data_IF_328332681298
#
_entry.id   IF_328332681298
#
_cell.length_a   1.000
_cell.length_b   1.000
_cell.length_c   1.000
_cell.angle_alpha   90.00
_cell.angle_beta   90.00
_cell.angle_gamma   90.00
#
_symmetry.space_group_name_H-M   'P 1'
#
loop_
_entity.id
_entity.type
_entity.pdbx_description
1 polymer ?
#
# COMPACT_ATOMS: atom_id res chain seq x y z
N UNK A 1 4.20 -9.20 13.41
CA UNK A 1 3.87 -8.95 12.23
C UNK A 1 4.76 -9.02 10.95
N UNK A 2 4.30 -9.03 10.17
CA UNK A 2 5.23 -9.39 8.49
C UNK A 2 5.93 -8.32 7.79
N UNK A 3 6.18 -8.36 7.02
CA UNK A 3 7.08 -6.81 5.94
C UNK A 3 6.17 -6.00 5.53
N UNK A 4 5.99 -5.10 5.38
CA UNK A 4 5.32 -3.58 4.91
C UNK A 4 5.68 -3.42 3.36
N UNK A 5 5.14 -3.28 1.97
CA UNK A 5 5.51 -2.68 1.30
C UNK A 5 4.71 -1.41 0.80
N UNK A 6 5.86 -0.35 0.42
CA UNK A 6 4.67 0.59 -0.23
C UNK A 6 5.60 1.02 -1.59
N UNK A 7 4.70 0.80 -2.67
CA UNK A 7 4.33 1.14 -4.56
C UNK A 7 3.50 2.36 -4.34
N UNK A 8 4.49 3.36 -5.09
CA UNK A 8 4.23 4.54 -5.99
C UNK A 8 4.48 4.67 -7.00
N UNK A 9 3.05 4.64 -7.93
CA UNK A 9 3.40 5.03 -9.08
C UNK A 9 2.50 6.80 -9.61
N UNK A 10 3.98 7.35 -9.86
CA UNK A 10 4.08 8.44 -9.64
C UNK A 10 3.19 8.95 -11.37
N UNK A 11 3.65 8.57 -12.11
CA UNK A 11 2.62 8.60 -13.66
C UNK A 11 1.39 8.38 -13.49
N UNK A 12 0.92 7.96 -12.74
CA UNK A 12 -0.53 7.58 -12.53
C UNK A 12 -0.96 8.19 -11.55
N UNK A 13 -0.47 8.31 -10.47
CA UNK A 13 -0.74 8.86 -9.36
C UNK A 13 -1.76 8.39 -8.14
N UNK A 14 -1.03 6.82 -8.28
CA UNK A 14 -0.88 6.07 -7.49
C UNK A 14 -0.61 5.53 -6.56
N UNK A 15 -0.96 5.07 -5.35
CA UNK A 15 -0.22 4.63 -3.87
C UNK A 15 -0.48 3.04 -3.85
N UNK A 16 0.73 2.07 -3.71
CA UNK A 16 -0.31 0.48 -2.75
C UNK A 16 0.76 0.81 -1.99
N UNK A 17 0.08 0.66 -0.45
CA UNK A 17 0.20 -0.14 0.84
C UNK A 17 -0.15 -1.51 1.13
N UNK A 18 0.80 -2.46 1.32
CA UNK A 18 0.94 -3.90 1.34
C UNK A 18 1.47 -3.99 3.05
N UNK A 19 0.57 -4.94 3.54
CA UNK A 19 1.27 -5.11 5.06
C UNK A 19 0.67 -6.54 5.05
N UNK A 20 2.07 -7.80 5.11
CA UNK A 20 1.77 -9.08 5.27
C UNK A 20 1.42 -9.39 7.10
N UNK A 21 0.88 -10.18 7.40
CA UNK A 21 0.47 -10.59 8.73
C UNK A 21 1.16 -12.02 8.86
N UNK A 22 2.34 -12.02 9.57
CA UNK A 22 2.89 -13.08 10.23
C UNK A 22 1.91 -13.92 11.27
N UNK A 23 1.06 -14.71 11.67
CA UNK A 23 0.63 -15.37 12.82
C UNK A 23 1.00 -16.84 13.23
N UNK A 24 -0.32 -17.60 13.41
CA UNK A 24 0.70 -19.00 13.85
C UNK A 24 0.32 -19.72 12.43
N UNK A 25 1.59 -20.81 12.32
CA UNK A 25 1.41 -21.37 11.12
C UNK A 25 0.08 -21.50 10.39
N UNK A 26 0.69 -21.34 8.55
CA UNK A 26 -1.24 -21.58 7.77
C UNK A 26 -1.50 -20.69 7.89
N UNK A 27 -1.41 -19.70 8.96
CA UNK A 27 -2.44 -18.35 9.19
C UNK A 27 -2.11 -17.16 8.81
N UNK A 28 -0.95 -16.76 7.41
CA UNK A 28 -0.44 -16.32 6.95
C UNK A 28 -1.53 -15.10 6.11
N UNK A 29 -1.64 -14.43 6.66
CA UNK A 29 -2.62 -12.71 6.36
C UNK A 29 -2.19 -12.33 5.95
N UNK A 30 -2.28 -10.91 4.70
CA UNK A 30 -2.03 -9.91 4.07
C UNK A 30 -3.33 -8.96 4.01
N UNK A 31 -3.01 -7.54 3.92
CA UNK A 31 -3.76 -5.98 4.09
C UNK A 31 -2.96 -5.65 2.57
N UNK A 32 -4.10 -4.87 2.00
CA UNK A 32 -3.65 -4.08 1.12
C UNK A 32 -4.62 -2.90 0.53
N UNK A 33 -4.19 -1.91 0.56
CA UNK A 33 -4.82 -0.68 0.25
C UNK A 33 -4.14 0.01 -1.70
N UNK A 34 -5.08 -0.04 -1.83
CA UNK A 34 -5.26 0.63 -3.50
C UNK A 34 -5.70 1.97 -3.23
N UNK A 35 -4.60 3.59 -3.42
CA UNK A 35 -5.18 4.71 -3.34
C UNK A 35 -4.89 5.72 -4.43
N UNK A 36 -5.47 6.56 -4.99
CA UNK A 36 -4.82 7.65 -5.86
C UNK A 36 -4.52 8.76 -4.53
N UNK A 37 -3.85 9.42 -5.10
CA UNK A 37 -2.89 10.83 -4.70
C UNK A 37 -2.88 11.81 -5.52
N UNK A 38 -3.07 13.17 -5.07
CA UNK A 38 -2.67 14.67 -5.23
C UNK A 38 -1.40 15.11 -4.47
N UNK A 39 -0.31 15.64 -5.25
CA UNK A 39 0.96 16.63 -4.82
C UNK A 39 -0.05 18.22 -4.39
N UNK A 40 0.35 17.79 -3.02
CA UNK A 40 -0.38 19.52 -2.20
C UNK A 40 0.99 20.19 -2.12
N UNK A 41 1.92 19.55 -1.67
CA UNK A 41 3.34 20.25 -1.83
C UNK A 41 4.57 19.42 -2.49
N UNK A 42 5.79 20.11 -1.50
CA UNK A 42 6.96 19.88 -2.32
C UNK A 42 6.97 17.87 -1.46
N UNK A 43 6.54 18.24 -0.39
CA UNK A 43 7.25 16.94 0.55
C UNK A 43 5.35 16.36 1.39
N UNK A 44 4.56 16.64 0.63
CA UNK A 44 3.24 16.11 0.77
C UNK A 44 2.16 15.55 0.31
N UNK A 45 1.35 14.33 -0.07
CA UNK A 45 0.33 14.15 -0.90
C UNK A 45 -1.19 13.98 -0.35
N UNK A 46 -1.95 14.67 -0.84
CA UNK A 46 -3.50 14.26 -0.17
C UNK A 46 -3.57 12.58 -0.93
N UNK A 47 -3.98 11.76 0.41
CA UNK A 47 -4.66 10.83 -0.44
C UNK A 47 -6.01 10.26 -0.10
N UNK A 48 -6.39 9.59 -1.27
CA UNK A 48 -7.79 8.85 -1.42
C UNK A 48 -7.73 7.84 -1.46
N UNK A 49 -8.00 6.81 -1.02
CA UNK A 49 -8.26 5.68 -0.45
C UNK A 49 -9.17 4.61 -1.29
N UNK A 50 -9.33 4.19 -2.28
CA UNK A 50 -9.78 3.45 -3.12
C UNK A 50 -10.96 1.92 -2.84
N UNK A 51 -9.43 1.28 -2.45
CA UNK A 51 -10.19 0.17 -2.57
C UNK A 51 -9.19 -0.78 -1.54
N UNK A 52 -9.97 -1.45 -0.96
CA UNK A 52 -8.88 -2.99 0.33
C UNK A 52 -9.10 -3.86 -0.46
N UNK A 53 -7.57 -4.63 -0.21
CA UNK A 53 -8.22 -6.24 0.00
C UNK A 53 -7.26 -6.93 1.00
N UNK A 54 -8.31 -7.48 2.15
CA UNK A 54 -7.50 -8.27 2.98
C UNK A 54 -7.89 -9.82 3.34
N UNK A 55 -7.06 -10.56 3.38
CA UNK A 55 -7.84 -11.52 3.53
C UNK A 55 -6.16 -12.91 4.03
N UNK A 56 -6.56 -14.14 3.93
CA UNK A 56 -5.27 -15.13 4.01
C UNK A 56 -4.42 -15.07 2.69
N UNK A 57 -2.93 -15.15 2.57
CA UNK A 57 -1.83 -15.62 1.45
C UNK A 57 -2.64 -16.20 0.76
N UNK A 58 -2.57 -17.37 1.15
CA UNK A 58 -2.89 -19.05 0.22
C UNK A 58 -4.10 -18.45 -0.53
N UNK A 59 -5.18 -17.96 -0.01
CA UNK A 59 -6.72 -18.05 -0.34
C UNK A 59 -6.64 -16.71 -1.64
N UNK A 60 -5.70 -15.85 -1.50
CA UNK A 60 -5.80 -14.80 -2.15
C UNK A 60 -4.70 -15.23 -3.61
N UNK A 61 -4.12 -16.73 -3.74
CA UNK A 61 -2.87 -16.45 -4.35
C UNK A 61 -1.50 -15.66 -4.74
N UNK A 62 -0.92 -15.09 -2.89
CA UNK A 62 -0.59 -14.13 -3.28
C UNK A 62 0.81 -14.90 -3.55
N UNK A 63 1.78 -14.02 -4.23
CA UNK A 63 2.98 -14.47 -4.33
C UNK A 63 3.81 -13.66 -4.12
N UNK A 64 4.18 -12.23 -4.77
CA UNK A 64 4.69 -10.82 -4.48
C UNK A 64 3.80 -9.61 -4.37
N UNK A 65 4.61 -8.93 -3.28
CA UNK A 65 4.09 -7.53 -4.04
C UNK A 65 3.77 -7.06 -5.02
N UNK A 66 4.49 -7.40 -6.19
CA UNK A 66 4.85 -6.56 -7.50
C UNK A 66 3.16 -7.07 -8.04
N UNK A 67 3.76 -8.51 -7.87
CA UNK A 67 2.32 -9.45 -8.44
C UNK A 67 1.11 -8.92 -8.41
N UNK A 68 1.06 -8.69 -6.68
CA UNK A 68 -0.43 -8.07 -6.68
C UNK A 68 -1.07 -6.62 -7.23
N UNK A 69 0.09 -6.11 -6.87
CA UNK A 69 -0.41 -4.68 -7.53
C UNK A 69 -0.79 -5.12 -8.79
N UNK A 70 -0.01 -5.71 -9.76
CA UNK A 70 0.17 -6.07 -11.22
C UNK A 70 -1.94 -6.60 -11.66
N UNK A 71 -1.67 -7.62 -10.51
CA UNK A 71 -3.40 -8.06 -10.88
C UNK A 71 -4.30 -6.92 -10.16
N UNK A 72 -3.83 -6.06 -9.24
CA UNK A 72 -4.68 -4.46 -8.94
C UNK A 72 -5.17 -4.03 -9.98
N UNK A 73 -3.89 -3.57 -10.89
CA UNK A 73 -3.70 -2.71 -11.96
C UNK A 73 -4.91 -3.11 -13.10
N UNK A 74 -4.45 -4.63 -13.20
CA UNK A 74 -5.30 -4.92 -14.53
C UNK A 74 -6.63 -5.41 -14.18
N UNK A 75 -7.30 -4.75 -12.72
CA UNK A 75 -8.60 -4.96 -12.65
C UNK A 75 -8.84 -6.22 -12.16
N UNK A 76 -8.57 -7.30 -11.93
CA UNK A 76 -8.35 -8.38 -11.05
C UNK A 76 -9.15 -7.98 -9.93
N UNK A 77 -10.68 -8.90 -9.24
CA UNK A 77 -11.08 -8.66 -8.14
C UNK A 77 -10.93 -10.27 -7.54
N UNK A 78 -11.00 -9.64 -5.57
CA UNK A 78 -10.58 -10.56 -5.45
C UNK A 78 -12.01 -10.99 -4.22
N UNK A 79 -12.91 -11.58 -4.93
CA UNK A 79 -14.19 -11.77 -3.98
C UNK A 79 -14.05 -13.06 -2.78
N UNK A 80 -14.45 -12.93 -1.81
CA UNK A 80 -15.12 -11.57 -0.77
C UNK A 80 -14.15 -10.47 -0.41
N UNK A 81 -12.68 -11.11 -0.51
CA UNK A 81 -11.78 -10.09 0.26
C UNK A 81 -11.84 -9.00 -0.45
N UNK A 82 -12.10 -8.28 -1.00
CA UNK A 82 -12.07 -7.23 -1.91
C UNK A 82 -13.02 -5.73 -1.70
N UNK A 83 -13.05 -5.13 -1.24
CA UNK A 83 -13.99 -3.88 -0.81
C UNK A 83 -13.81 -2.63 -1.42
N UNK A 84 -14.50 -1.77 -1.99
CA UNK A 84 -14.30 -0.59 -2.45
C UNK A 84 -13.94 0.16 -1.19
N UNK A 85 -13.87 1.40 -1.36
CA UNK A 85 -13.54 2.55 -0.06
C UNK A 85 -14.38 3.27 -0.40
N UNK A 86 -15.34 3.63 0.69
CA UNK A 86 -16.04 5.43 0.07
C UNK A 86 -14.89 6.55 0.27
N UNK A 87 -15.06 7.45 -0.07
CA UNK A 87 -14.30 8.72 0.28
C UNK A 87 -14.76 9.55 1.55
N UNK A 88 -13.93 9.44 2.64
CA UNK A 88 -14.16 10.15 3.75
C UNK A 88 -13.75 11.65 3.76
N UNK A 89 -14.43 12.09 4.37
CA UNK A 89 -14.69 13.80 4.42
C UNK A 89 -13.86 14.66 5.00
N UNK A 90 -12.82 13.80 5.49
CA UNK A 90 -11.21 14.30 5.74
C UNK A 90 -10.56 13.96 5.18
N UNK A 91 -10.24 13.96 4.08
CA UNK A 91 -8.67 13.44 3.34
C UNK A 91 -7.73 13.25 4.12
N UNK A 92 -7.16 11.72 4.03
CA UNK A 92 -5.81 11.40 4.51
C UNK A 92 -4.87 12.29 3.90
N UNK A 93 -3.83 12.03 4.68
CA UNK A 93 -2.18 12.30 3.82
C UNK A 93 -1.02 11.62 4.17
N UNK A 94 0.21 11.92 3.27
CA UNK A 94 1.06 11.19 3.42
C UNK A 94 2.55 12.44 2.88
N UNK A 95 2.99 12.47 4.44
CA UNK A 95 4.38 13.05 3.80
C UNK A 95 5.41 12.31 3.93
N UNK A 96 6.56 12.35 2.76
CA UNK A 96 7.58 11.56 2.31
C UNK A 96 8.94 12.70 2.57
N UNK A 97 10.11 12.08 2.63
CA UNK A 97 11.28 13.12 3.22
C UNK A 97 11.95 11.83 2.68
N UNK A 98 13.19 11.65 1.65
CA UNK A 98 14.52 11.14 1.36
C UNK A 98 15.22 11.06 1.78
N UNK A 99 15.80 10.26 2.70
CA UNK A 99 17.21 10.65 3.70
C UNK A 99 18.70 10.13 2.96
N UNK A 100 18.34 8.95 1.84
CA UNK A 100 18.92 8.75 0.55
C UNK A 100 18.53 8.01 -0.66
N UNK A 101 19.03 7.63 -1.63
CA UNK A 101 18.59 7.27 -2.71
C UNK A 101 17.88 6.07 -2.26
N UNK A 102 18.09 5.16 -1.54
CA UNK A 102 17.76 3.90 -1.25
C UNK A 102 16.46 3.68 0.00
N UNK A 103 16.96 4.94 0.86
CA UNK A 103 16.13 5.35 2.37
C UNK A 103 14.90 6.34 2.44
N UNK A 104 13.73 6.36 2.72
CA UNK A 104 12.88 7.24 3.33
C UNK A 104 12.41 6.94 3.93
N UNK A 105 11.61 8.06 4.90
CA UNK A 105 11.04 8.18 5.89
C UNK A 105 9.20 8.46 5.33
N UNK A 106 8.26 8.25 5.96
CA UNK A 106 7.02 8.67 5.53
C UNK A 106 6.10 8.83 6.89
N UNK A 107 5.57 9.95 6.96
CA UNK A 107 4.36 10.56 8.05
C UNK A 107 2.60 10.16 7.62
N UNK A 108 2.24 9.31 8.02
CA UNK A 108 0.80 9.50 7.73
C UNK A 108 -0.28 10.30 8.82
N UNK A 109 -1.29 10.42 8.48
CA UNK A 109 -2.20 11.28 9.00
C UNK A 109 -2.73 10.70 10.12
N UNK A 110 -2.50 9.61 10.24
CA UNK A 110 -3.20 9.10 11.73
C UNK A 110 -2.22 8.98 12.69
N UNK A 111 -0.66 10.13 12.46
CA UNK A 111 0.18 10.11 13.24
C UNK A 111 1.64 8.68 13.29
N UNK A 112 0.92 7.96 12.24
CA UNK A 112 2.07 6.34 11.94
C UNK A 112 3.37 7.28 10.72
N UNK A 113 4.50 6.48 11.64
CA UNK A 113 5.94 6.78 10.94
C UNK A 113 6.48 5.66 9.88
N UNK A 114 6.40 5.61 8.68
CA UNK A 114 7.25 4.45 7.94
C UNK A 114 8.56 4.96 7.85
N UNK A 115 9.89 3.62 7.86
CA UNK A 115 10.83 4.26 7.47
C UNK A 115 10.95 2.49 6.28
N UNK A 116 11.46 3.30 5.34
CA UNK A 116 11.48 2.38 4.35
C UNK A 116 12.40 2.28 2.97
N UNK A 117 13.26 1.04 3.23
CA UNK A 117 14.25 0.80 2.29
C UNK A 117 13.58 0.44 1.26
N UNK A 118 14.13 0.94 -0.38
CA UNK A 118 14.06 0.86 -1.41
C UNK A 118 14.01 -0.97 -1.97
N UNK A 119 13.30 -1.34 -2.54
CA UNK A 119 13.36 -3.27 -2.62
C UNK A 119 14.83 -2.61 -4.16
N UNK A 120 15.38 -3.11 -4.18
CA UNK A 120 16.55 -3.68 -4.70
C UNK A 120 16.17 -4.88 -6.25
N UNK A 121 15.79 -4.02 -7.27
CA UNK A 121 15.54 -4.80 -8.54
C UNK A 121 16.17 -6.18 -9.11
N UNK A 122 15.86 -7.35 -8.50
CA UNK A 122 16.13 -8.13 -8.70
C UNK A 122 15.98 -8.91 -10.21
#
# INVERSE_FOLDING_TARGET
MGQIYQCIRVDEAKLYNIAEIVGVPLLEGIVSIAAKFEATSDKRVQVQFERSIAGLQRVLGYQSPNKLIKDIETGKKFFPLDFNIKPREQPAWLEITYLDEDLRIGRGSEGNVFVLAKEKKS
#
